data_IF_719824969236
#
_entry.id   IF_719824969236
#
_cell.length_a   1.000
_cell.length_b   1.000
_cell.length_c   1.000
_cell.angle_alpha   90.00
_cell.angle_beta   90.00
_cell.angle_gamma   90.00
#
_symmetry.space_group_name_H-M   'P 1'
#
loop_
_entity.id
_entity.type
_entity.pdbx_description
1 polymer ?
#
# COMPACT_ATOMS: atom_id res chain seq x y z
N UNK A 1 -7.35 -3.73 31.55
CA UNK A 1 -7.26 -2.54 30.38
C UNK A 1 -8.19 -2.47 29.93
N UNK A 2 -8.20 -1.02 30.18
CA UNK A 2 -8.89 0.39 28.90
C UNK A 2 -9.29 -0.68 27.48
N UNK A 3 -10.14 -0.70 27.21
CA UNK A 3 -10.73 -0.92 25.82
C UNK A 3 -10.14 0.12 25.60
N UNK A 4 -9.48 0.07 24.21
CA UNK A 4 -8.93 1.12 23.23
C UNK A 4 -10.18 1.58 22.48
N UNK A 5 -10.83 2.73 22.69
CA UNK A 5 -12.05 3.17 22.18
C UNK A 5 -11.21 3.48 20.67
N UNK A 6 -11.56 3.19 19.62
CA UNK A 6 -11.29 3.24 18.32
C UNK A 6 -12.30 4.31 17.68
N UNK A 7 -11.17 5.95 17.35
CA UNK A 7 -12.46 6.38 16.23
C UNK A 7 -13.11 6.04 15.45
N UNK A 8 -13.89 6.29 15.11
CA UNK A 8 -14.42 6.05 13.55
C UNK A 8 -14.68 7.32 12.81
N UNK A 9 -14.35 7.02 11.44
CA UNK A 9 -14.87 8.18 10.40
C UNK A 9 -15.90 7.46 9.51
N UNK A 10 -16.74 8.53 9.92
CA UNK A 10 -18.50 8.28 8.77
C UNK A 10 -17.98 8.93 7.49
N UNK A 11 -18.01 8.20 6.41
CA UNK A 11 -18.23 8.31 5.41
C UNK A 11 -19.26 8.49 4.70
N UNK A 12 -19.57 10.15 4.04
CA UNK A 12 -21.48 9.98 3.94
C UNK A 12 -21.32 9.48 2.74
N UNK A 13 -20.32 9.39 1.32
CA UNK A 13 -20.63 8.85 0.24
C UNK A 13 -19.44 8.34 -0.68
N UNK A 14 -19.08 7.01 -0.11
CA UNK A 14 -18.68 6.07 -0.52
C UNK A 14 -17.91 6.35 -2.12
N UNK A 15 -19.50 6.64 -2.89
CA UNK A 15 -18.77 6.76 -4.04
C UNK A 15 -17.85 8.02 -4.74
N UNK A 16 -17.48 8.95 -3.79
CA UNK A 16 -16.64 9.92 -3.35
C UNK A 16 -14.88 9.43 -3.33
N UNK A 17 -15.36 8.65 -2.31
CA UNK A 17 -13.98 7.66 -1.81
C UNK A 17 -13.63 7.13 -3.12
N UNK A 18 -14.42 6.20 -4.03
CA UNK A 18 -14.06 5.35 -5.05
C UNK A 18 -13.42 5.91 -5.85
N UNK A 19 -13.97 6.91 -6.36
CA UNK A 19 -13.37 7.82 -7.45
C UNK A 19 -12.30 8.56 -6.97
N UNK A 20 -11.83 8.74 -5.80
CA UNK A 20 -10.68 9.84 -5.38
C UNK A 20 -9.67 8.11 -5.34
N UNK A 21 -9.58 7.10 -4.96
CA UNK A 21 -8.65 6.56 -5.15
C UNK A 21 -8.44 5.77 -6.44
N UNK A 22 -9.37 5.47 -7.12
CA UNK A 22 -9.59 5.04 -8.68
C UNK A 22 -8.85 5.97 -9.79
N UNK A 23 -8.92 7.68 -8.99
CA UNK A 23 -8.59 8.28 -9.91
C UNK A 23 -7.07 8.54 -9.69
N UNK A 24 -6.83 8.26 -8.56
CA UNK A 24 -5.81 8.73 -7.49
C UNK A 24 -4.60 7.44 -8.20
N UNK A 25 -4.89 6.36 -8.02
CA UNK A 25 -4.38 5.04 -8.95
C UNK A 25 -3.90 5.09 -10.04
N UNK A 26 -5.10 5.84 -11.04
CA UNK A 26 -4.92 6.36 -12.74
C UNK A 26 -3.79 7.09 -12.71
N UNK A 27 -3.81 7.83 -12.08
CA UNK A 27 -3.08 8.91 -12.45
C UNK A 27 -1.42 8.49 -12.71
N UNK A 28 -1.43 7.75 -11.43
CA UNK A 28 0.43 7.20 -11.11
C UNK A 28 0.58 6.47 -11.56
N UNK A 29 -0.45 4.92 -11.80
CA UNK A 29 -0.46 3.87 -12.42
C UNK A 29 -1.07 3.47 -13.44
N UNK A 30 -1.70 3.87 -13.72
CA UNK A 30 -2.83 3.85 -15.25
C UNK A 30 -4.15 2.93 -14.41
N UNK A 31 -5.07 2.59 -15.81
CA UNK A 31 -6.04 1.64 -14.76
C UNK A 31 -5.87 0.37 -14.59
N UNK A 32 -6.40 0.21 -13.11
CA UNK A 32 -6.62 -1.19 -12.42
C UNK A 32 -6.49 -2.25 -13.25
N UNK A 33 -7.43 -1.92 -14.28
CA UNK A 33 -7.57 -2.90 -15.16
C UNK A 33 -6.51 -3.71 -16.09
N UNK A 34 -5.04 -2.69 -16.34
CA UNK A 34 -4.17 -2.75 -16.45
C UNK A 34 -3.06 -3.51 -15.88
N UNK A 35 -3.34 -3.97 -14.65
CA UNK A 35 -2.71 -4.55 -13.17
C UNK A 35 -3.31 -5.94 -12.94
N UNK A 36 -2.20 -7.10 -12.19
CA UNK A 36 -2.53 -8.21 -11.87
C UNK A 36 -2.30 -7.47 -10.28
N UNK A 37 -3.51 -7.57 -9.12
CA UNK A 37 -3.29 -7.16 -8.31
C UNK A 37 -3.47 -8.00 -7.00
N UNK A 38 -1.78 -8.58 -6.35
CA UNK A 38 -1.84 -9.06 -5.16
C UNK A 38 -1.66 -8.40 -3.76
N UNK A 39 -2.72 -8.55 -2.88
CA UNK A 39 -2.38 -8.21 -1.53
C UNK A 39 -1.68 -8.75 -0.64
N UNK A 40 -1.24 -8.32 0.23
CA UNK A 40 -0.85 -8.98 1.46
C UNK A 40 -0.74 -8.73 2.75
N UNK A 41 -1.97 -8.27 2.97
CA UNK A 41 -2.77 -7.59 4.30
C UNK A 41 -3.44 -8.31 5.32
N UNK A 42 -2.06 -9.24 5.77
CA UNK A 42 -3.31 -10.16 7.40
C UNK A 42 -3.82 -9.47 8.14
N UNK A 43 -3.11 -8.58 8.57
CA UNK A 43 -3.29 -7.88 9.60
C UNK A 43 -4.97 -7.39 9.67
N UNK A 44 -5.25 -6.58 8.49
CA UNK A 44 -6.70 -6.09 8.04
C UNK A 44 -7.69 -6.38 7.91
N UNK A 45 -7.26 -8.09 7.05
CA UNK A 45 -9.08 -8.80 6.94
C UNK A 45 -8.89 -9.13 8.31
N UNK A 46 -9.18 -9.33 9.41
CA UNK A 46 -9.81 -9.34 10.52
C UNK A 46 -10.44 -8.24 11.29
N UNK A 47 -10.01 -7.37 10.71
CA UNK A 47 -10.51 -6.29 11.22
C UNK A 47 -11.87 -5.18 10.83
N UNK A 48 -12.72 -5.93 9.88
CA UNK A 48 -13.75 -5.69 8.78
C UNK A 48 -14.00 -4.47 8.45
N UNK A 49 -13.72 -3.43 9.22
CA UNK A 49 -13.75 -1.54 8.87
C UNK A 49 -12.28 -0.47 8.35
N UNK A 50 -11.99 -1.27 7.23
CA UNK A 50 -10.64 -1.07 6.88
C UNK A 50 -11.08 -0.09 5.51
N UNK A 51 -10.81 1.06 5.58
CA UNK A 51 -10.88 1.69 4.37
C UNK A 51 -9.44 1.34 2.99
N UNK A 52 -8.38 0.72 3.90
CA UNK A 52 -7.14 0.24 3.41
C UNK A 52 -7.83 -0.96 2.13
N UNK A 53 -8.55 -1.71 2.67
CA UNK A 53 -9.10 -3.29 2.20
C UNK A 53 -10.37 -3.02 1.82
N UNK A 54 -10.60 -2.02 1.82
CA UNK A 54 -12.06 -1.37 0.99
C UNK A 54 -11.74 -0.80 -0.86
N UNK A 55 -10.68 -0.72 -0.71
CA UNK A 55 -9.43 0.16 -1.75
C UNK A 55 -9.04 -0.96 -2.44
N UNK A 56 -8.16 -1.98 -1.64
CA UNK A 56 -7.51 -2.99 -2.46
C UNK A 56 -9.08 -4.15 -2.64
N UNK A 57 -9.96 -3.82 -1.89
CA UNK A 57 -10.93 -5.10 -2.72
C UNK A 57 -11.89 -4.11 -4.47
N UNK A 58 -11.54 -2.82 -3.96
CA UNK A 58 -12.07 -2.37 -5.42
C UNK A 58 -10.77 -2.56 -6.96
N UNK A 59 -9.81 -2.81 -6.37
CA UNK A 59 -8.59 -2.66 -7.14
C UNK A 59 -8.52 -4.23 -7.75
N UNK A 60 -8.96 -5.25 -7.21
CA UNK A 60 -8.65 -6.44 -7.35
C UNK A 60 -9.99 -6.64 -8.14
N UNK A 61 -11.00 -6.28 -7.84
CA UNK A 61 -12.16 -6.70 -8.53
C UNK A 61 -12.56 -5.57 -10.02
N UNK A 62 -12.21 -4.92 -10.14
CA UNK A 62 -11.81 -3.68 -11.15
C UNK A 62 -10.63 -4.37 -12.06
N UNK A 63 -9.28 -5.24 -11.40
CA UNK A 63 -8.57 -5.64 -12.31
C UNK A 63 -9.18 -6.41 -13.28
N UNK A 64 -10.03 -7.11 -12.96
CA UNK A 64 -10.75 -8.84 -13.86
C UNK A 64 -9.82 -9.75 -14.73
N UNK A 65 -8.10 -9.59 -13.54
CA UNK A 65 -7.29 -10.68 -13.60
C UNK A 65 -7.75 -11.79 -12.51
N UNK A 66 -8.28 -12.95 -13.25
CA UNK A 66 -8.74 -14.58 -12.20
C UNK A 66 -7.41 -14.76 -11.06
N UNK A 67 -5.63 -14.12 -11.52
CA UNK A 67 -5.33 -13.92 -10.32
C UNK A 67 -4.93 -12.93 -9.60
N UNK A 68 -5.75 -11.71 -9.59
CA UNK A 68 -5.75 -10.63 -8.53
C UNK A 68 -6.55 -11.34 -7.04
N UNK A 69 -5.70 -11.23 -6.21
CA UNK A 69 -6.56 -11.52 -5.06
C UNK A 69 -5.39 -11.46 -3.48
N UNK A 70 -5.75 -11.17 -2.65
CA UNK A 70 -4.97 -11.60 -1.36
C UNK A 70 -4.02 -13.13 -1.42
N UNK A 71 -2.82 -12.61 -0.89
CA UNK A 71 -1.92 -13.32 -0.48
C UNK A 71 -1.71 -14.08 0.43
N UNK A 72 -1.09 -14.99 0.85
CA UNK A 72 -1.11 -15.15 2.43
C UNK A 72 1.13 -15.71 2.35
N UNK A 73 1.85 -16.34 3.44
CA UNK A 73 2.77 -16.57 3.62
C UNK A 73 3.63 -18.00 2.87
N UNK A 74 2.34 -18.86 1.83
CA UNK A 74 2.40 -19.81 0.77
C UNK A 74 3.31 -20.03 -0.17
N UNK A 75 4.60 -20.49 -0.37
CA UNK A 75 5.59 -20.43 -0.71
C UNK A 75 4.93 -20.92 -2.40
N UNK A 76 4.75 -22.38 -2.16
CA UNK A 76 4.72 -22.65 -3.70
C UNK A 76 3.41 -22.02 -3.95
N UNK A 77 2.51 -21.64 -3.45
CA UNK A 77 1.45 -20.37 -4.33
C UNK A 77 2.66 -19.47 -4.77
N UNK A 78 3.02 -18.98 -3.79
CA UNK A 78 3.82 -17.68 -4.86
C UNK A 78 4.56 -17.95 -5.68
N UNK A 79 5.06 -19.13 -5.74
CA UNK A 79 6.60 -19.00 -6.66
C UNK A 79 5.59 -19.69 -7.92
N UNK A 80 4.38 -20.53 -7.74
CA UNK A 80 4.24 -20.96 -8.97
C UNK A 80 3.26 -19.54 -9.26
N UNK A 81 2.78 -18.66 -8.99
CA UNK A 81 2.00 -17.23 -9.46
C UNK A 81 2.98 -16.23 -10.14
N UNK A 82 4.78 -16.55 -9.60
CA UNK A 82 5.49 -15.80 -9.84
C UNK A 82 5.45 -16.02 -11.63
N UNK A 83 5.83 -17.39 -11.62
CA UNK A 83 5.90 -18.16 -12.97
C UNK A 83 4.48 -17.57 -14.11
N UNK A 84 3.52 -17.64 -13.43
CA UNK A 84 2.46 -17.57 -14.02
C UNK A 84 2.41 -15.81 -14.74
N UNK A 85 2.91 -15.16 -13.60
CA UNK A 85 3.21 -13.83 -14.11
C UNK A 85 3.96 -13.17 -14.81
N UNK A 86 4.91 -13.96 -14.92
CA UNK A 86 6.32 -13.29 -15.33
C UNK A 86 6.52 -12.20 -16.25
N UNK A 87 5.29 -12.17 -17.57
CA UNK A 87 5.29 -11.10 -18.43
C UNK A 87 3.65 -10.13 -17.95
N UNK A 88 3.44 -10.20 -16.91
CA UNK A 88 1.89 -9.16 -16.42
C UNK A 88 2.54 -7.82 -15.93
N UNK A 89 1.66 -7.25 -16.00
CA UNK A 89 1.63 -5.95 -15.00
C UNK A 89 1.48 -6.20 -13.66
N UNK A 90 2.10 -6.57 -12.43
CA UNK A 90 1.90 -7.09 -11.20
C UNK A 90 1.93 -5.89 -10.32
N UNK A 91 1.20 -5.82 -9.58
CA UNK A 91 1.18 -4.76 -8.29
C UNK A 91 1.14 -5.55 -6.80
N UNK A 92 2.27 -6.04 -6.34
CA UNK A 92 2.15 -6.71 -4.86
C UNK A 92 2.14 -5.41 -3.85
N UNK A 93 1.03 -5.46 -2.98
CA UNK A 93 0.78 -4.20 -2.07
C UNK A 93 0.65 -5.01 -0.91
N UNK A 94 1.12 -4.38 0.00
CA UNK A 94 1.10 -5.08 1.29
C UNK A 94 1.76 -3.82 2.67
N UNK A 95 1.53 -4.52 3.59
CA UNK A 95 1.85 -3.61 4.85
C UNK A 95 3.40 -4.34 5.05
N UNK A 96 4.02 -3.27 5.73
CA UNK A 96 5.28 -3.21 5.72
C UNK A 96 6.35 -4.00 6.81
N UNK A 97 5.66 -4.58 7.76
CA UNK A 97 6.08 -5.52 8.40
C UNK A 97 5.84 -6.93 7.59
N UNK A 98 4.30 -7.31 7.04
CA UNK A 98 4.37 -8.34 5.85
C UNK A 98 5.34 -8.63 5.07
N UNK A 99 5.43 -7.78 4.21
CA UNK A 99 6.38 -7.64 2.73
C UNK A 99 7.67 -7.97 3.82
N UNK A 100 8.09 -7.47 4.65
CA UNK A 100 9.64 -7.78 5.94
C UNK A 100 9.49 -8.99 5.68
N UNK A 101 8.13 -9.69 6.80
CA UNK A 101 7.96 -11.41 6.91
C UNK A 101 8.45 -11.93 5.55
N UNK A 102 7.83 -11.87 4.37
CA UNK A 102 7.85 -12.51 3.11
C UNK A 102 9.08 -12.51 2.76
N UNK A 103 9.91 -10.98 2.52
CA UNK A 103 11.79 -10.72 2.60
C UNK A 103 12.62 -11.85 3.34
N UNK A 104 12.13 -12.27 4.52
CA UNK A 104 13.01 -13.30 4.96
C UNK A 104 12.66 -14.48 4.94
N UNK A 105 11.33 -14.82 4.20
CA UNK A 105 11.54 -16.44 4.23
C UNK A 105 12.27 -17.00 2.72
N UNK A 106 12.09 -15.94 1.40
CA UNK A 106 13.01 -16.77 0.84
C UNK A 106 13.35 -15.53 -0.03
N UNK A 107 14.50 -15.58 -1.09
CA UNK A 107 14.88 -14.36 -1.93
C UNK A 107 13.68 -15.06 -3.36
N UNK A 108 12.84 -13.53 -3.69
CA UNK A 108 12.01 -14.04 -5.31
C UNK A 108 12.77 -12.90 -6.35
N UNK A 109 12.65 -13.88 -7.58
CA UNK A 109 12.88 -12.48 -8.77
C UNK A 109 11.29 -11.84 -8.71
N UNK A 110 11.21 -10.51 -8.78
CA UNK A 110 10.16 -9.86 -8.72
C UNK A 110 10.66 -8.81 -10.04
N UNK A 111 11.66 -8.91 -10.38
CA UNK A 111 12.28 -7.55 -11.63
C UNK A 111 10.58 -6.48 -11.80
N UNK A 112 10.03 -7.61 -12.78
CA UNK A 112 9.29 -6.79 -13.15
C UNK A 112 7.62 -6.20 -12.71
N UNK A 113 7.91 -6.95 -10.93
CA UNK A 113 6.90 -5.96 -10.28
C UNK A 113 6.83 -4.91 -10.07
N UNK A 114 5.81 -4.40 -9.53
CA UNK A 114 5.64 -3.31 -8.71
C UNK A 114 5.29 -3.62 -7.23
N UNK A 115 6.35 -3.35 -6.38
CA UNK A 115 6.27 -3.77 -4.98
C UNK A 115 5.92 -2.95 -4.10
N UNK A 116 4.50 -2.37 -3.34
CA UNK A 116 4.11 -1.34 -2.48
C UNK A 116 3.79 -1.41 -1.33
N UNK A 117 4.67 -0.50 -0.43
CA UNK A 117 4.58 -0.88 1.06
C UNK A 117 3.47 -0.06 1.39
N UNK A 118 2.40 -0.13 2.10
CA UNK A 118 1.79 0.82 3.19
C UNK A 118 1.46 0.68 4.42
N UNK A 119 0.77 1.29 5.46
CA UNK A 119 1.23 1.32 6.46
C UNK A 119 2.81 1.26 7.46
N UNK A 120 2.47 0.37 8.19
CA UNK A 120 4.05 0.30 9.35
C UNK A 120 4.40 -0.85 9.79
N UNK A 121 5.02 -0.94 10.74
CA UNK A 121 5.36 -2.26 11.47
C UNK A 121 4.02 -2.53 12.55
N UNK A 122 3.31 -1.55 12.69
CA UNK A 122 2.03 -1.69 13.42
C UNK A 122 1.95 -2.64 14.98
N UNK A 123 3.47 -2.12 15.15
CA UNK A 123 4.10 -2.46 16.77
C UNK A 123 4.24 -4.42 16.74
N UNK A 124 4.32 -4.91 15.37
CA UNK A 124 4.70 -6.36 15.45
C UNK A 124 6.41 -6.71 15.61
N UNK A 125 6.74 -5.45 15.23
CA UNK A 125 8.42 -5.58 14.99
C UNK A 125 8.86 -4.22 15.26
N UNK A 126 10.06 -4.21 15.49
CA UNK A 126 10.71 -2.79 15.91
C UNK A 126 11.00 -1.96 14.13
N UNK A 127 10.16 -0.69 15.06
CA UNK A 127 10.78 0.49 14.13
C UNK A 127 11.51 0.45 13.36
N UNK A 128 11.51 0.84 12.21
CA UNK A 128 12.76 0.97 11.17
C UNK A 128 12.57 2.30 10.17
N UNK A 129 13.41 2.57 9.78
CA UNK A 129 13.59 3.54 8.80
C UNK A 129 13.18 3.06 7.41
N UNK A 130 12.78 4.25 6.93
CA UNK A 130 12.02 3.14 5.48
C UNK A 130 13.52 2.97 4.84
N UNK A 131 14.52 3.65 4.57
CA UNK A 131 15.58 3.76 3.69
C UNK A 131 16.03 2.08 3.89
N UNK A 132 16.21 1.67 5.20
CA UNK A 132 16.40 0.38 5.72
C UNK A 132 15.62 -0.96 5.28
N UNK A 133 14.18 -0.37 5.06
CA UNK A 133 12.99 -0.93 4.64
C UNK A 133 13.26 -1.36 3.40
N UNK A 134 13.15 -0.71 2.58
CA UNK A 134 13.35 -0.29 0.97
C UNK A 134 14.91 -1.24 0.17
N UNK A 135 15.79 -1.00 0.94
CA UNK A 135 17.01 -1.67 1.20
C UNK A 135 16.71 -3.54 1.46
N UNK A 136 16.68 -3.65 2.17
CA UNK A 136 16.08 -4.97 2.36
C UNK A 136 15.00 -5.24 1.44
N UNK A 137 14.07 -4.80 1.04
CA UNK A 137 13.23 -5.49 0.43
C UNK A 137 13.19 -5.39 -1.35
N UNK A 138 14.06 -4.20 -1.93
CA UNK A 138 15.02 -4.68 -2.92
C UNK A 138 15.67 -5.64 -3.06
N UNK A 139 16.73 -5.83 -2.37
CA UNK A 139 17.59 -6.99 -2.48
C UNK A 139 16.74 -8.70 -2.32
N UNK A 140 15.82 -8.62 -1.18
CA UNK A 140 14.90 -10.10 -1.77
C UNK A 140 13.68 -10.18 -2.27
N UNK A 141 13.41 -9.05 -3.07
CA UNK A 141 12.49 -9.15 -4.37
C UNK A 141 12.89 -8.78 -5.48
N UNK A 142 14.42 -8.47 -6.11
CA UNK A 142 15.33 -8.38 -6.97
C UNK A 142 14.45 -7.53 -7.31
N UNK A 143 14.30 -5.87 -6.79
CA UNK A 143 13.21 -4.96 -7.74
C UNK A 143 14.67 -3.40 -7.48
N UNK A 144 14.48 -3.14 -8.06
CA UNK A 144 15.11 -1.46 -8.30
C UNK A 144 14.30 -0.43 -7.34
N UNK A 145 13.06 -0.44 -7.78
CA UNK A 145 12.51 0.63 -6.02
C UNK A 145 11.39 -0.16 -5.21
N UNK A 146 11.27 0.64 -4.37
CA UNK A 146 9.65 0.18 -3.25
C UNK A 146 9.16 1.05 -3.87
N UNK A 147 7.84 0.82 -4.36
CA UNK A 147 6.66 2.04 -3.76
C UNK A 147 6.29 1.74 -2.90
N UNK A 148 5.40 3.14 -2.05
CA UNK A 148 4.87 3.69 -1.37
C UNK A 148 3.37 4.33 -1.35
N UNK A 149 2.21 3.88 -0.68
CA UNK A 149 1.11 4.49 -0.45
C UNK A 149 1.12 4.74 1.04
N UNK A 150 0.79 5.96 1.03
CA UNK A 150 0.02 7.01 2.33
C UNK A 150 -1.28 6.81 2.02
N UNK A 151 -2.06 6.82 3.10
CA UNK A 151 -3.59 6.74 3.02
C UNK A 151 -3.76 6.73 4.91
N UNK A 152 -4.91 7.55 5.04
CA UNK A 152 -5.38 7.54 6.87
C UNK A 152 -6.84 7.19 6.50
N UNK A 153 -7.62 6.31 7.68
CA UNK A 153 -9.20 6.45 8.06
C UNK A 153 -9.40 7.82 7.29
N UNK A 154 -9.10 8.65 8.04
CA UNK A 154 -9.73 10.46 7.69
C UNK A 154 -9.71 10.72 6.17
N UNK A 155 -8.47 10.40 5.65
CA UNK A 155 -7.98 10.98 4.84
C UNK A 155 -8.84 10.34 3.15
N UNK A 156 -9.81 10.79 2.50
CA UNK A 156 -10.34 10.53 0.91
C UNK A 156 -9.63 10.58 0.43
N UNK A 157 -8.18 10.16 -0.03
CA UNK A 157 -7.44 10.43 -0.94
C UNK A 157 -6.27 9.57 -0.54
N UNK A 158 -5.51 9.37 -1.64
CA UNK A 158 -3.94 8.67 -0.84
C UNK A 158 -2.69 9.19 -2.30
N UNK A 159 -1.39 9.55 -1.12
CA UNK A 159 -0.48 10.36 -1.64
C UNK A 159 0.64 8.60 -1.99
N UNK A 160 1.33 9.10 -3.46
CA UNK A 160 2.43 7.87 -3.79
C UNK A 160 3.60 8.06 -3.87
N UNK A 161 4.81 7.11 -3.68
CA UNK A 161 6.16 7.26 -4.13
C UNK A 161 6.53 6.12 -4.60
N UNK A 162 7.05 6.63 -5.25
CA UNK A 162 7.81 5.49 -6.88
C UNK A 162 9.29 5.19 -6.39
N UNK A 163 9.53 6.32 -5.70
CA UNK A 163 11.19 6.02 -5.23
C UNK A 163 11.54 7.09 -4.06
N UNK A 164 12.36 6.37 -3.62
CA UNK A 164 13.33 7.29 -2.62
C UNK A 164 12.20 8.03 -0.73
N UNK A 165 11.31 7.31 -0.84
CA UNK A 165 10.36 7.83 -0.25
C UNK A 165 9.69 9.54 -0.67
N UNK A 166 9.96 10.06 -1.53
CA UNK A 166 9.18 11.25 -1.91
C UNK A 166 7.81 10.77 -2.63
N UNK A 167 6.98 11.83 -1.67
CA UNK A 167 5.51 10.76 -2.54
C UNK A 167 4.58 12.27 -3.02
N UNK A 168 3.96 12.04 -3.95
CA UNK A 168 3.42 12.47 -4.67
C UNK A 168 1.90 12.69 -4.36
N UNK A 169 0.97 13.83 -4.79
CA UNK A 169 -0.17 14.11 -4.37
C UNK A 169 -0.87 14.09 -5.36
N UNK A 170 -2.13 13.67 -5.64
CA UNK A 170 -2.87 13.68 -6.55
C UNK A 170 -3.48 15.07 -6.45
N UNK A 171 -4.03 16.15 -7.76
CA UNK A 171 -4.68 17.63 -8.08
C UNK A 171 -5.46 17.88 -6.70
N UNK A 172 -6.19 16.97 -6.37
CA UNK A 172 -7.21 17.40 -5.40
C UNK A 172 -6.80 17.43 -3.95
N UNK A 173 -5.28 16.64 -4.04
CA UNK A 173 -4.65 16.65 -2.03
C UNK A 173 -4.08 17.49 -2.37
N UNK A 174 -3.57 17.97 -0.77
CA UNK A 174 -2.81 19.32 -0.55
C UNK A 174 -2.01 19.46 0.32
N UNK A 175 -1.20 19.12 0.77
CA UNK A 175 -0.13 19.37 2.16
C UNK A 175 -0.05 21.01 2.87
N UNK A 176 -0.56 20.60 4.11
CA UNK A 176 -0.07 21.77 4.91
C UNK A 176 0.64 21.75 5.87
N UNK A 177 1.93 22.41 6.06
CA UNK A 177 3.15 22.42 6.83
C UNK A 177 2.81 23.37 8.19
N UNK A 178 2.01 22.84 8.95
CA UNK A 178 1.54 24.06 10.01
C UNK A 178 3.18 23.99 10.92
N UNK A 179 3.39 25.37 11.55
CA UNK A 179 4.54 25.89 12.37
C UNK A 179 4.28 24.84 13.97
N UNK A 180 5.53 24.51 14.47
CA UNK A 180 5.75 23.31 15.05
C UNK A 180 4.95 23.84 16.94
N UNK A 181 5.51 25.08 16.84
CA UNK A 181 5.49 25.46 18.00
C UNK A 181 3.94 26.30 18.45
N UNK A 182 3.32 26.64 17.01
CA UNK A 182 1.83 27.09 16.91
C UNK A 182 1.12 26.85 15.52
N UNK A 183 0.68 25.37 16.39
CA UNK A 183 -0.47 24.89 15.04
C UNK A 183 -1.94 25.71 14.49
N UNK A 184 -1.67 27.16 14.96
CA UNK A 184 -2.53 27.98 13.79
C UNK A 184 -1.95 28.70 12.77
N UNK A 185 -0.71 28.76 13.17
CA UNK A 185 0.68 29.07 12.63
C UNK A 185 0.59 28.81 10.92
N UNK A 186 1.61 28.63 9.74
CA UNK A 186 1.76 27.68 8.87
C UNK A 186 3.34 28.17 8.52
N UNK A 187 3.71 27.23 8.48
CA UNK A 187 5.26 26.76 8.56
C UNK A 187 6.23 27.81 7.85
N UNK A 188 7.11 28.73 8.03
CA UNK A 188 7.95 29.27 7.36
C UNK A 188 8.59 28.64 6.54
N UNK A 189 8.53 28.63 4.93
CA UNK A 189 9.21 27.59 4.34
C UNK A 189 10.78 28.77 3.78
#
# INVERSE_FOLDING_TARGET
>A
TAKKIRSKHLVKDLKLYEESFSFGFKHFYSDPKEWTILALLPSYLDQGDSSLIYMVDNFINKSKNPESDYINYDLDILKNLILKLKNKNVLLIGVSYALLELSELDSFNLENWVIMETGGMKGRRKEMVREDLHQKLKKAFNVNSIHSEYGMTELLSQAYSKKNGLFKTPPWMKFIIRDFEDPYSLAKI
#
